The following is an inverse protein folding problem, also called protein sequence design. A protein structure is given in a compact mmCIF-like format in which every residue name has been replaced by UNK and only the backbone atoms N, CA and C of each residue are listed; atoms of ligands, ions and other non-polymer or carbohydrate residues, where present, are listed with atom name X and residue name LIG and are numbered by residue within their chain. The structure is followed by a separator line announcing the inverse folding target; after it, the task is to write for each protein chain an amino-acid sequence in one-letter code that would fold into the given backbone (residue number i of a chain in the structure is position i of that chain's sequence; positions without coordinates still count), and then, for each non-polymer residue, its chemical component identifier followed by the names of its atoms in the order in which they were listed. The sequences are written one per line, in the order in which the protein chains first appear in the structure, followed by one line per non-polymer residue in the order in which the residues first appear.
data_IF_288423182970
#
_entry.id   IF_288423182970
#
_cell.length_a   1.000
_cell.length_b   1.000
_cell.length_c   1.000
_cell.angle_alpha   90.00
_cell.angle_beta   90.00
_cell.angle_gamma   90.00
#
_symmetry.space_group_name_H-M   'P 1'
#
loop_
_entity.id
_entity.type
_entity.pdbx_description
1 polymer ?
#
# COMPACT_ATOMS: atom_id res chain seq x y z
N UNK A 1 9.69 -14.39 -20.53
CA UNK A 1 8.79 -13.49 -19.68
C UNK A 1 9.86 -13.87 -18.32
N UNK A 2 9.94 -12.47 -17.84
CA UNK A 2 10.82 -12.86 -16.34
C UNK A 2 9.79 -13.64 -15.51
N UNK A 3 10.40 -14.23 -14.69
CA UNK A 3 9.78 -14.99 -13.80
C UNK A 3 9.83 -13.50 -12.22
N UNK A 4 8.57 -13.70 -11.81
CA UNK A 4 8.38 -12.78 -10.53
C UNK A 4 9.46 -13.06 -9.05
N UNK A 5 10.23 -11.85 -9.08
CA UNK A 5 11.46 -11.81 -8.28
C UNK A 5 10.85 -12.11 -6.87
N UNK A 6 9.72 -12.23 -6.51
CA UNK A 6 9.30 -12.41 -4.81
C UNK A 6 7.68 -12.94 -5.26
N UNK A 7 7.20 -13.58 -4.09
CA UNK A 7 5.68 -14.40 -4.16
C UNK A 7 5.20 -13.26 -4.30
N UNK A 8 4.93 -12.52 -3.13
CA UNK A 8 3.81 -11.42 -2.40
C UNK A 8 4.64 -10.00 -1.51
N UNK A 9 3.99 -8.99 -2.07
CA UNK A 9 4.49 -7.83 -1.93
C UNK A 9 2.91 -7.10 -1.14
N UNK A 10 3.17 -6.35 -0.26
CA UNK A 10 2.17 -5.84 0.69
C UNK A 10 2.41 -3.93 0.47
N UNK A 11 1.74 -3.18 -0.10
CA UNK A 11 1.98 -1.90 -0.28
C UNK A 11 0.56 -1.07 0.75
N UNK A 12 1.66 0.07 1.57
CA UNK A 12 0.72 0.84 2.13
C UNK A 12 1.52 1.85 2.13
N UNK A 13 0.50 3.48 2.64
CA UNK A 13 1.19 4.75 2.34
C UNK A 13 0.01 5.37 3.45
N UNK A 14 0.55 6.74 3.84
CA UNK A 14 -0.18 7.68 4.68
C UNK A 14 -1.09 8.68 4.02
N UNK A 15 -0.58 9.04 2.78
CA UNK A 15 -1.30 9.87 2.11
C UNK A 15 -2.90 9.40 1.62
N UNK A 16 -2.97 7.90 2.00
CA UNK A 16 -4.45 7.22 1.12
C UNK A 16 -4.52 6.48 0.15
N UNK A 17 -5.27 5.66 -0.41
CA UNK A 17 -5.99 4.57 -1.12
C UNK A 17 -5.64 5.03 -2.74
N UNK A 18 -5.90 6.79 -2.49
CA UNK A 18 -6.59 7.32 -4.27
C UNK A 18 -4.91 8.24 -4.69
N UNK A 19 -4.20 8.30 -3.64
CA UNK A 19 -3.13 8.93 -4.08
C UNK A 19 -2.02 8.33 -5.17
N UNK A 20 -2.21 9.22 -6.16
CA UNK A 20 -1.33 8.82 -7.20
C UNK A 20 -0.35 8.16 -7.13
N UNK A 21 0.81 8.46 -6.51
CA UNK A 21 2.11 7.58 -6.05
C UNK A 21 1.78 5.76 -5.66
N UNK A 22 0.72 5.55 -4.98
CA UNK A 22 -0.08 4.45 -4.87
C UNK A 22 0.14 3.24 -6.21
N UNK A 23 -0.66 4.20 -6.45
CA UNK A 23 -1.11 3.34 -8.05
C UNK A 23 0.44 3.38 -8.76
N UNK A 24 0.87 4.37 -9.03
CA UNK A 24 2.42 3.83 -9.45
C UNK A 24 3.27 2.52 -9.04
N UNK A 25 3.24 2.53 -7.85
CA UNK A 25 4.07 1.68 -6.76
C UNK A 25 2.94 0.40 -6.76
N UNK A 26 1.79 0.23 -7.13
CA UNK A 26 0.82 -1.08 -7.73
C UNK A 26 1.22 -1.54 -8.58
N UNK A 27 1.58 -0.64 -9.49
CA UNK A 27 1.70 -1.00 -11.53
C UNK A 27 3.20 -1.84 -11.26
N UNK A 28 4.30 -0.97 -10.56
CA UNK A 28 5.57 -1.53 -10.24
C UNK A 28 5.88 -3.31 -9.55
N UNK A 29 4.94 -2.76 -8.79
CA UNK A 29 4.87 -4.37 -7.75
C UNK A 29 4.20 -5.83 -8.91
N UNK A 30 2.76 -5.58 -9.56
CA UNK A 30 2.50 -6.64 -9.95
C UNK A 30 3.38 -7.02 -11.24
N UNK A 31 4.71 -6.32 -11.86
CA UNK A 31 5.76 -6.97 -12.54
C UNK A 31 6.84 -7.32 -11.66
N UNK A 32 6.89 -7.37 -10.60
CA UNK A 32 7.65 -7.94 -9.20
C UNK A 32 7.63 -9.15 -8.74
N UNK A 33 5.56 -9.65 -8.76
CA UNK A 33 5.34 -10.25 -7.18
C UNK A 33 4.12 -10.90 -8.20
N UNK A 34 4.28 -12.03 -7.71
CA UNK A 34 3.26 -13.51 -7.80
C UNK A 34 1.79 -12.46 -7.39
N UNK A 35 1.66 -12.33 -6.31
CA UNK A 35 0.68 -11.47 -5.74
C UNK A 35 0.70 -10.22 -4.92
N UNK A 36 -0.50 -9.14 -4.62
CA UNK A 36 0.02 -7.61 -4.69
C UNK A 36 -1.00 -6.98 -3.65
N UNK A 37 -1.19 -7.02 -2.58
CA UNK A 37 -2.10 -6.78 -1.77
C UNK A 37 -1.76 -4.50 -1.86
N UNK A 38 -3.03 -3.82 -1.42
CA UNK A 38 -2.74 -2.65 -1.00
C UNK A 38 -3.65 -2.40 -0.18
N UNK A 39 -3.44 -1.83 1.16
CA UNK A 39 -3.82 -1.36 1.95
C UNK A 39 -3.15 0.02 2.77
N UNK A 40 -4.36 0.79 2.31
CA UNK A 40 -4.27 2.42 2.79
C UNK A 40 -5.39 2.93 3.45
N UNK A 41 -5.14 4.23 4.07
CA UNK A 41 -6.17 4.80 4.83
C UNK A 41 -7.04 5.42 3.72
N UNK A 42 -8.43 6.02 4.23
CA UNK A 42 -9.23 6.42 2.80
C UNK A 42 -8.89 7.57 2.20
N UNK A 43 -8.75 8.68 3.78
CA UNK A 43 -8.32 9.76 3.41
C UNK A 43 -6.86 10.26 3.83
N UNK A 44 -5.87 11.36 3.34
CA UNK A 44 -4.58 11.70 3.76
C UNK A 44 -4.30 11.52 5.52
N UNK A 45 -3.22 10.68 5.71
CA UNK A 45 -3.18 10.79 7.34
C UNK A 45 -1.61 11.34 7.27
N UNK A 46 -0.72 11.97 6.61
CA UNK A 46 0.23 12.40 6.57
C UNK A 46 0.21 13.60 7.81
N UNK A 47 0.98 13.32 8.76
CA UNK A 47 1.65 13.94 10.20
C UNK A 47 1.01 13.64 11.45
N UNK A 48 0.13 12.46 11.07
CA UNK A 48 -0.34 11.19 12.12
C UNK A 48 0.13 10.93 13.20
N UNK A 49 1.77 10.61 12.85
CA UNK A 49 2.23 9.94 13.91
C UNK A 49 1.94 8.28 13.60
N UNK A 50 3.40 7.66 13.84
CA UNK A 50 2.52 5.59 14.22
C UNK A 50 1.45 5.28 14.72
N UNK A 51 0.49 6.29 15.01
CA UNK A 51 -0.65 6.43 15.79
C UNK A 51 -1.33 4.99 15.03
N UNK A 52 -2.18 3.94 16.51
CA UNK A 52 -3.16 2.85 16.53
C UNK A 52 -4.24 3.13 16.53
N UNK A 53 -5.09 2.86 16.16
CA UNK A 53 -6.32 3.10 16.79
C UNK A 53 -6.52 2.64 17.95
N UNK A 54 -6.69 3.01 19.01
CA UNK A 54 -6.94 1.86 20.36
C UNK A 54 -7.82 2.02 21.25
N UNK A 55 -9.01 3.48 20.51
CA UNK A 55 -10.31 3.49 21.24
C UNK A 55 -11.46 3.32 19.99
N UNK A 56 -11.23 3.46 19.39
CA UNK A 56 -12.22 2.95 18.08
C UNK A 56 -12.35 2.07 17.33
N UNK A 57 -13.02 1.21 16.86
CA UNK A 57 -12.98 -0.10 15.74
C UNK A 57 -12.74 0.66 14.49
N UNK A 58 -11.75 -0.04 13.75
CA UNK A 58 -11.56 0.39 12.44
C UNK A 58 -12.42 0.06 11.78
#
# INVERSE_FOLDING_TARGET
MNEPIVKRILITNDDGINAPGLKVLEQIARNLAEEVWVVAPEHDRSGAGQSISIHDPL
#
